data_IF_924600801605
#
_entry.id   IF_924600801605
#
_cell.length_a   1.000
_cell.length_b   1.000
_cell.length_c   1.000
_cell.angle_alpha   90.00
_cell.angle_beta   90.00
_cell.angle_gamma   90.00
#
_symmetry.space_group_name_H-M   'P 1'
#
loop_
_entity.id
_entity.type
_entity.pdbx_description
1 polymer ?
2 non-polymer ?
3 water ?
#
# COMPACT_ATOMS: atom_id res chain seq x y z
N UNK A 1 -18.09 5.72 1.62
CA UNK A 1 -18.43 4.87 0.46
C UNK A 1 -17.65 3.55 0.43
N UNK A 2 -17.93 2.75 -0.58
CA UNK A 2 -17.25 1.49 -0.74
C UNK A 2 -16.39 1.75 -1.94
N UNK A 3 -15.12 1.39 -1.86
CA UNK A 3 -14.22 1.57 -2.99
C UNK A 3 -13.58 0.23 -3.39
N UNK A 4 -13.96 -0.25 -4.58
CA UNK A 4 -13.40 -1.49 -5.13
C UNK A 4 -12.03 -1.13 -5.74
N UNK A 5 -11.20 -2.14 -6.01
CA UNK A 5 -9.83 -1.90 -6.49
C UNK A 5 -9.37 -2.13 -7.92
N UNK A 6 -10.25 -2.08 -8.93
CA UNK A 6 -9.76 -2.30 -10.29
C UNK A 6 -8.92 -1.17 -10.77
N UNK A 7 -9.08 -0.06 -10.10
CA UNK A 7 -8.36 1.16 -10.44
C UNK A 7 -7.64 1.59 -9.16
N UNK A 8 -6.60 2.41 -9.29
CA UNK A 8 -5.88 2.94 -8.12
C UNK A 8 -6.89 3.67 -7.28
N UNK A 9 -6.89 3.40 -5.95
CA UNK A 9 -7.82 4.03 -5.01
C UNK A 9 -7.41 5.47 -4.64
N UNK A 10 -7.50 6.34 -5.64
CA UNK A 10 -7.18 7.75 -5.50
C UNK A 10 -8.37 8.51 -4.96
N UNK A 11 -8.12 9.36 -3.97
CA UNK A 11 -9.17 10.17 -3.39
C UNK A 11 -8.67 11.59 -3.31
N UNK A 12 -9.60 12.50 -3.06
CA UNK A 12 -9.27 13.89 -2.94
C UNK A 12 -9.09 14.19 -1.46
N UNK A 13 -8.00 14.88 -1.13
CA UNK A 13 -7.74 15.29 0.25
C UNK A 13 -7.49 16.79 0.25
N UNK A 14 -7.83 17.41 1.36
CA UNK A 14 -7.59 18.84 1.51
C UNK A 14 -6.70 18.88 2.74
N UNK A 15 -5.58 19.56 2.63
CA UNK A 15 -4.68 19.64 3.76
C UNK A 15 -3.88 20.91 3.58
N UNK A 16 -3.63 21.61 4.68
CA UNK A 16 -2.90 22.86 4.59
C UNK A 16 -3.60 23.85 3.65
N UNK A 17 -4.92 23.71 3.53
CA UNK A 17 -5.67 24.60 2.67
C UNK A 17 -5.61 24.22 1.19
N UNK A 18 -4.77 23.25 0.82
CA UNK A 18 -4.64 22.85 -0.58
C UNK A 18 -5.35 21.55 -0.90
N UNK A 19 -5.69 21.39 -2.18
CA UNK A 19 -6.36 20.20 -2.69
C UNK A 19 -5.35 19.32 -3.40
N UNK A 20 -5.35 18.03 -3.06
CA UNK A 20 -4.45 17.08 -3.70
C UNK A 20 -5.17 15.76 -3.81
N UNK A 21 -4.61 14.87 -4.62
CA UNK A 21 -5.18 13.54 -4.75
C UNK A 21 -4.13 12.63 -4.12
N UNK A 22 -4.57 11.56 -3.49
CA UNK A 22 -3.65 10.63 -2.82
C UNK A 22 -4.25 9.22 -2.86
N UNK A 23 -3.41 8.22 -2.65
CA UNK A 23 -3.80 6.82 -2.70
C UNK A 23 -4.18 6.32 -1.30
N UNK A 24 -5.33 5.65 -1.14
CA UNK A 24 -5.69 5.05 0.17
C UNK A 24 -4.80 3.81 0.14
N UNK A 25 -3.82 3.75 1.03
CA UNK A 25 -2.82 2.68 0.99
C UNK A 25 -2.72 1.81 2.25
N UNK A 26 -3.46 0.70 2.28
CA UNK A 26 -3.44 -0.18 3.43
C UNK A 26 -2.06 -0.75 3.73
N UNK A 27 -1.18 -0.71 2.74
CA UNK A 27 0.17 -1.21 2.89
C UNK A 27 1.14 -0.19 3.46
N UNK A 28 0.65 1.01 3.78
CA UNK A 28 1.53 2.05 4.32
C UNK A 28 1.22 2.33 5.77
N UNK A 29 2.24 2.25 6.63
CA UNK A 29 2.00 2.55 8.05
C UNK A 29 1.71 4.05 8.23
N UNK A 30 2.42 4.85 7.45
CA UNK A 30 2.34 6.31 7.52
C UNK A 30 1.83 6.95 6.24
N UNK A 31 1.52 8.24 6.35
CA UNK A 31 1.01 9.07 5.27
C UNK A 31 2.13 9.92 4.75
N UNK A 32 2.40 9.86 3.47
CA UNK A 32 3.50 10.62 2.93
C UNK A 32 3.02 11.43 1.74
N UNK A 33 3.33 12.71 1.72
CA UNK A 33 2.88 13.54 0.62
C UNK A 33 4.03 14.22 -0.08
N UNK A 34 3.83 14.50 -1.37
CA UNK A 34 4.84 15.17 -2.19
C UNK A 34 5.12 16.54 -1.62
N UNK A 35 6.29 17.08 -1.97
CA UNK A 35 6.72 18.39 -1.48
C UNK A 35 5.58 19.42 -1.46
N UNK A 36 5.20 19.84 -0.27
CA UNK A 36 4.11 20.79 -0.14
C UNK A 36 4.32 21.74 1.02
N UNK A 37 3.48 22.77 1.03
CA UNK A 37 3.52 23.82 2.05
C UNK A 37 2.67 23.47 3.27
N UNK A 38 3.32 23.26 4.41
CA UNK A 38 2.60 22.98 5.65
C UNK A 38 3.07 23.88 6.76
N UNK A 39 2.14 24.30 7.63
CA UNK A 39 2.44 25.18 8.76
C UNK A 39 2.84 24.38 9.99
N UNK A 40 3.55 25.03 10.92
CA UNK A 40 3.97 24.38 12.16
C UNK A 40 5.42 23.93 12.24
N UNK A 41 5.74 23.18 13.30
CA UNK A 41 7.08 22.63 13.52
C UNK A 41 7.15 21.21 12.91
N UNK A 42 8.35 20.65 12.77
CA UNK A 42 8.53 19.31 12.19
C UNK A 42 9.95 18.72 12.37
N UNK A 43 10.04 17.46 12.78
CA UNK A 43 11.34 16.83 12.97
C UNK A 43 11.70 16.03 11.72
N UNK A 44 12.99 16.01 11.32
CA UNK A 44 13.35 15.24 10.12
C UNK A 44 13.24 13.75 10.46
N UNK A 45 12.80 12.95 9.51
CA UNK A 45 12.63 11.53 9.75
C UNK A 45 12.98 10.81 8.47
N UNK A 46 13.10 9.49 8.53
CA UNK A 46 13.43 8.74 7.33
C UNK A 46 12.48 7.59 7.17
N UNK A 47 11.92 7.44 5.98
CA UNK A 47 11.00 6.34 5.77
C UNK A 47 11.49 5.47 4.66
N UNK A 48 11.06 4.22 4.69
CA UNK A 48 11.49 3.31 3.65
C UNK A 48 10.38 2.54 3.00
N UNK A 49 10.68 2.01 1.83
CA UNK A 49 9.71 1.21 1.11
C UNK A 49 10.49 0.27 0.21
N UNK A 50 9.83 -0.22 -0.83
CA UNK A 50 10.47 -1.07 -1.80
C UNK A 50 11.49 -0.11 -2.40
N UNK A 51 12.60 -0.60 -2.92
CA UNK A 51 13.58 0.31 -3.49
C UNK A 51 14.50 1.07 -2.54
N UNK A 52 14.20 1.15 -1.25
CA UNK A 52 15.07 1.88 -0.34
C UNK A 52 14.41 2.85 0.64
N UNK A 53 15.09 3.96 0.95
CA UNK A 53 14.57 4.96 1.88
C UNK A 53 14.52 6.39 1.30
N UNK A 54 13.73 7.26 1.92
CA UNK A 54 13.67 8.66 1.52
C UNK A 54 13.73 9.49 2.79
N UNK A 55 14.29 10.69 2.66
CA UNK A 55 14.41 11.65 3.75
C UNK A 55 13.11 12.44 3.60
N UNK A 56 12.47 12.70 4.72
CA UNK A 56 11.18 13.34 4.71
C UNK A 56 10.97 14.24 5.93
N UNK A 57 9.96 15.11 5.90
CA UNK A 57 9.73 15.95 7.06
C UNK A 57 8.47 15.55 7.79
N UNK A 58 8.61 15.18 9.05
CA UNK A 58 7.48 14.76 9.85
C UNK A 58 6.73 15.90 10.55
N UNK A 59 5.47 16.09 10.20
CA UNK A 59 4.67 17.14 10.85
C UNK A 59 3.62 16.41 11.68
N UNK A 60 3.56 16.72 12.96
CA UNK A 60 2.59 16.07 13.83
C UNK A 60 1.24 16.80 13.92
N UNK A 61 0.19 16.04 14.20
CA UNK A 61 -1.17 16.57 14.36
C UNK A 61 -1.75 17.50 13.28
N UNK A 62 -1.57 17.15 12.01
CA UNK A 62 -2.10 17.96 10.93
C UNK A 62 -3.54 17.56 10.70
N UNK A 63 -4.40 18.53 10.42
CA UNK A 63 -5.79 18.24 10.13
C UNK A 63 -5.85 17.91 8.64
N UNK A 64 -6.67 16.94 8.27
CA UNK A 64 -6.76 16.56 6.87
C UNK A 64 -8.16 16.08 6.61
N UNK A 65 -8.65 16.35 5.41
CA UNK A 65 -9.97 15.88 5.06
C UNK A 65 -9.81 14.95 3.87
N UNK A 66 -10.15 13.69 4.08
CA UNK A 66 -10.05 12.66 3.05
C UNK A 66 -11.40 12.29 2.51
N UNK A 67 -11.56 12.41 1.20
CA UNK A 67 -12.81 12.08 0.53
C UNK A 67 -14.02 12.56 1.33
N UNK A 68 -13.85 13.62 2.13
CA UNK A 68 -14.96 14.15 2.92
C UNK A 68 -14.89 14.02 4.43
N UNK A 69 -14.03 13.12 4.93
CA UNK A 69 -13.88 12.89 6.36
C UNK A 69 -12.67 13.61 6.88
N UNK A 70 -12.79 14.15 8.09
CA UNK A 70 -11.68 14.86 8.73
C UNK A 70 -10.93 13.91 9.68
N UNK A 71 -9.65 14.20 9.89
CA UNK A 71 -8.83 13.38 10.76
C UNK A 71 -7.67 14.24 11.12
N UNK A 72 -7.00 13.92 12.21
CA UNK A 72 -5.84 14.67 12.61
C UNK A 72 -4.72 13.68 12.81
N UNK A 73 -3.54 13.97 12.30
CA UNK A 73 -2.49 12.99 12.52
C UNK A 73 -1.21 13.43 11.90
N UNK A 74 -0.23 12.53 11.97
CA UNK A 74 1.09 12.78 11.43
C UNK A 74 1.15 12.68 9.91
N UNK A 75 1.79 13.67 9.31
CA UNK A 75 1.92 13.73 7.87
C UNK A 75 3.39 13.92 7.60
N UNK A 76 3.92 13.11 6.69
CA UNK A 76 5.31 13.21 6.28
C UNK A 76 5.36 13.86 4.90
N UNK A 77 6.32 14.75 4.66
CA UNK A 77 6.45 15.45 3.38
C UNK A 77 7.79 15.18 2.72
N UNK A 78 7.79 14.81 1.45
CA UNK A 78 9.07 14.53 0.82
C UNK A 78 9.03 14.14 -0.64
N UNK A 79 10.17 13.74 -1.23
CA UNK A 79 10.13 13.37 -2.64
C UNK A 79 9.47 12.01 -2.91
N UNK A 80 8.27 11.79 -2.38
CA UNK A 80 7.58 10.53 -2.64
C UNK A 80 7.01 10.62 -4.04
N UNK A 81 7.11 9.53 -4.81
CA UNK A 81 6.57 9.49 -6.17
C UNK A 81 5.04 9.54 -6.14
N UNK A 82 4.46 9.50 -4.96
CA UNK A 82 3.02 9.49 -4.93
C UNK A 82 2.52 9.83 -3.57
N UNK A 83 1.39 10.53 -3.52
CA UNK A 83 0.77 10.91 -2.26
C UNK A 83 0.07 9.66 -1.76
N UNK A 84 0.39 9.29 -0.54
CA UNK A 84 -0.12 8.09 0.11
C UNK A 84 -0.80 8.41 1.43
N UNK A 85 -2.01 7.92 1.63
CA UNK A 85 -2.67 8.10 2.89
C UNK A 85 -2.46 6.72 3.52
N UNK A 86 -1.69 6.66 4.61
CA UNK A 86 -1.39 5.38 5.25
C UNK A 86 -2.32 5.03 6.40
N UNK A 87 -2.05 3.92 7.11
CA UNK A 87 -2.96 3.50 8.18
C UNK A 87 -3.20 4.50 9.33
N UNK A 88 -2.20 5.30 9.66
CA UNK A 88 -2.42 6.24 10.74
C UNK A 88 -3.67 7.08 10.44
N UNK A 89 -3.92 7.38 9.17
CA UNK A 89 -5.10 8.18 8.86
C UNK A 89 -6.29 7.38 8.38
N UNK A 90 -6.06 6.23 7.75
CA UNK A 90 -7.18 5.42 7.28
C UNK A 90 -7.97 4.92 8.49
N UNK A 91 -7.32 4.62 9.61
CA UNK A 91 -8.12 4.16 10.76
C UNK A 91 -9.10 5.27 11.18
N UNK A 92 -8.61 6.51 11.16
CA UNK A 92 -9.43 7.65 11.56
C UNK A 92 -10.71 7.91 10.80
N UNK A 93 -10.71 7.70 9.50
CA UNK A 93 -11.91 7.94 8.73
C UNK A 93 -12.72 6.66 8.68
N UNK A 94 -12.30 5.69 9.49
CA UNK A 94 -12.99 4.41 9.60
C UNK A 94 -12.92 3.46 8.41
N UNK A 95 -11.81 3.52 7.68
CA UNK A 95 -11.64 2.68 6.51
C UNK A 95 -11.38 1.19 6.82
N UNK A 96 -12.06 0.28 6.11
CA UNK A 96 -11.86 -1.16 6.30
C UNK A 96 -11.68 -1.84 4.96
N UNK A 97 -10.99 -2.99 4.96
CA UNK A 97 -10.80 -3.79 3.75
C UNK A 97 -11.87 -4.90 3.77
N UNK A 98 -12.48 -5.20 2.64
CA UNK A 98 -13.52 -6.21 2.68
C UNK A 98 -13.54 -7.17 1.52
N UNK A 99 -13.63 -8.46 1.81
CA UNK A 99 -13.70 -9.44 0.72
C UNK A 99 -14.49 -10.72 1.03
N UNK B 1 -14.01 -11.71 4.81
CA UNK B 1 -14.34 -11.01 6.07
C UNK B 1 -14.09 -9.51 5.94
N UNK B 2 -14.25 -8.81 7.05
CA UNK B 2 -14.01 -7.38 7.06
C UNK B 2 -12.75 -7.23 7.87
N UNK B 3 -11.81 -6.44 7.37
CA UNK B 3 -10.56 -6.20 8.07
C UNK B 3 -10.35 -4.70 8.27
N UNK B 4 -10.32 -4.29 9.54
CA UNK B 4 -10.08 -2.90 9.91
C UNK B 4 -8.55 -2.70 9.89
N UNK B 5 -8.08 -1.45 9.92
CA UNK B 5 -6.63 -1.17 9.82
C UNK B 5 -5.79 -0.69 11.00
N UNK B 6 -6.17 -0.99 12.24
CA UNK B 6 -5.33 -0.52 13.36
C UNK B 6 -4.01 -1.21 13.39
N UNK B 7 -4.00 -2.36 12.76
CA UNK B 7 -2.83 -3.21 12.70
C UNK B 7 -2.55 -3.47 11.21
N UNK B 8 -1.32 -3.85 10.88
CA UNK B 8 -0.96 -4.19 9.50
C UNK B 8 -1.89 -5.30 9.03
N UNK B 9 -2.50 -5.14 7.83
CA UNK B 9 -3.42 -6.12 7.25
C UNK B 9 -2.74 -7.39 6.67
N UNK B 10 -2.07 -8.12 7.56
CA UNK B 10 -1.37 -9.35 7.21
C UNK B 10 -2.32 -10.51 7.16
N UNK B 11 -2.16 -11.32 6.13
CA UNK B 11 -3.01 -12.48 5.92
C UNK B 11 -2.12 -13.63 5.53
N UNK B 12 -2.70 -14.81 5.55
CA UNK B 12 -1.98 -16.01 5.19
C UNK B 12 -2.26 -16.31 3.72
N UNK B 13 -1.22 -16.65 2.98
CA UNK B 13 -1.36 -17.04 1.58
C UNK B 13 -0.63 -18.36 1.38
N UNK B 14 -1.13 -19.15 0.46
CA UNK B 14 -0.48 -20.39 0.13
C UNK B 14 -0.15 -20.20 -1.33
N UNK B 15 1.09 -20.42 -1.69
CA UNK B 15 1.48 -20.24 -3.07
C UNK B 15 2.68 -21.14 -3.29
N UNK B 16 2.74 -21.77 -4.45
CA UNK B 16 3.85 -22.68 -4.74
C UNK B 16 3.95 -23.81 -3.69
N UNK B 17 2.80 -24.15 -3.08
CA UNK B 17 2.76 -25.19 -2.07
C UNK B 17 3.23 -24.69 -0.69
N UNK B 18 3.75 -23.47 -0.60
CA UNK B 18 4.26 -22.91 0.66
C UNK B 18 3.34 -21.90 1.30
N UNK B 19 3.43 -21.80 2.62
CA UNK B 19 2.63 -20.86 3.39
C UNK B 19 3.48 -19.66 3.74
N UNK B 20 2.91 -18.49 3.55
CA UNK B 20 3.57 -17.25 3.88
C UNK B 20 2.53 -16.25 4.37
N UNK B 21 3.01 -15.17 4.97
CA UNK B 21 2.12 -14.11 5.41
C UNK B 21 2.44 -12.95 4.48
N UNK B 22 1.44 -12.15 4.13
CA UNK B 22 1.63 -11.01 3.22
C UNK B 22 0.66 -9.88 3.59
N UNK B 23 0.96 -8.69 3.12
CA UNK B 23 0.17 -7.50 3.42
C UNK B 23 -0.86 -7.27 2.31
N UNK B 24 -2.12 -7.04 2.66
CA UNK B 24 -3.15 -6.70 1.66
C UNK B 24 -2.83 -5.24 1.44
N UNK B 25 -2.35 -4.90 0.24
CA UNK B 25 -1.86 -3.55 -0.03
C UNK B 25 -2.53 -2.78 -1.16
N UNK B 26 -3.55 -1.99 -0.83
CA UNK B 26 -4.25 -1.25 -1.85
C UNK B 26 -3.37 -0.26 -2.60
N UNK B 27 -2.23 0.09 -2.01
CA UNK B 27 -1.30 1.00 -2.62
C UNK B 27 -0.32 0.36 -3.60
N UNK B 28 -0.47 -0.94 -3.84
CA UNK B 28 0.45 -1.64 -4.76
C UNK B 28 -0.28 -2.13 -6.00
N UNK B 29 0.23 -1.77 -7.17
CA UNK B 29 -0.40 -2.21 -8.41
C UNK B 29 -0.19 -3.73 -8.54
N UNK B 30 0.98 -4.18 -8.12
CA UNK B 30 1.38 -5.59 -8.24
C UNK B 30 1.69 -6.26 -6.89
N UNK B 31 1.84 -7.58 -6.96
CA UNK B 31 2.11 -8.47 -5.83
C UNK B 31 3.55 -8.85 -5.90
N UNK B 32 4.28 -8.60 -4.83
CA UNK B 32 5.71 -8.89 -4.80
C UNK B 32 6.01 -9.72 -3.57
N UNK B 33 6.69 -10.84 -3.74
CA UNK B 33 7.00 -11.68 -2.60
C UNK B 33 8.49 -11.84 -2.46
N UNK B 34 8.92 -12.12 -1.24
CA UNK B 34 10.33 -12.31 -0.94
C UNK B 34 10.84 -13.50 -1.71
N UNK B 35 12.16 -13.58 -1.84
CA UNK B 35 12.81 -14.66 -2.57
C UNK B 35 12.21 -16.02 -2.21
N UNK B 36 11.59 -16.65 -3.19
CA UNK B 36 10.96 -17.92 -2.94
C UNK B 36 11.01 -18.80 -4.17
N UNK B 37 10.69 -20.07 -3.94
CA UNK B 37 10.70 -21.10 -4.96
C UNK B 37 9.39 -21.21 -5.73
N UNK B 38 9.40 -20.80 -7.00
CA UNK B 38 8.21 -20.90 -7.84
C UNK B 38 8.50 -21.68 -9.11
N UNK B 39 7.51 -22.44 -9.58
CA UNK B 39 7.62 -23.25 -10.79
C UNK B 39 7.21 -22.46 -12.02
N UNK B 40 7.64 -22.93 -13.19
CA UNK B 40 7.32 -22.28 -14.46
C UNK B 40 8.38 -21.36 -15.04
N UNK B 41 7.98 -20.61 -16.07
CA UNK B 41 8.85 -19.62 -16.75
C UNK B 41 8.61 -18.21 -16.17
N UNK B 42 9.59 -17.31 -16.33
CA UNK B 42 9.49 -15.94 -15.80
C UNK B 42 10.41 -14.92 -16.49
N UNK B 43 9.90 -13.73 -16.79
CA UNK B 43 10.70 -12.69 -17.43
C UNK B 43 11.22 -11.72 -16.36
N UNK B 44 12.45 -11.18 -16.52
CA UNK B 44 12.96 -10.24 -15.51
C UNK B 44 12.20 -8.92 -15.66
N UNK B 45 11.96 -8.24 -14.55
CA UNK B 45 11.20 -7.00 -14.59
C UNK B 45 11.70 -6.09 -13.49
N UNK B 46 11.33 -4.82 -13.54
CA UNK B 46 11.78 -3.91 -12.51
C UNK B 46 10.64 -3.15 -11.89
N UNK B 47 10.57 -3.14 -10.57
CA UNK B 47 9.50 -2.43 -9.91
C UNK B 47 10.05 -1.35 -9.03
N UNK B 48 9.26 -0.31 -8.86
CA UNK B 48 9.69 0.79 -8.02
C UNK B 48 8.74 1.06 -6.88
N UNK B 49 9.28 1.62 -5.81
CA UNK B 49 8.47 1.95 -4.67
C UNK B 49 8.94 3.28 -4.13
N UNK B 50 8.65 3.54 -2.87
CA UNK B 50 9.03 4.79 -2.27
C UNK B 50 10.52 5.03 -2.29
N UNK B 51 11.34 4.12 -1.76
CA UNK B 51 12.77 4.39 -1.78
C UNK B 51 13.55 4.14 -3.08
N UNK B 52 12.87 3.90 -4.19
CA UNK B 52 13.58 3.64 -5.43
C UNK B 52 13.02 2.41 -6.14
N UNK B 53 13.90 1.50 -6.56
CA UNK B 53 13.42 0.32 -7.25
C UNK B 53 14.14 -1.00 -6.89
N UNK B 54 13.58 -2.11 -7.34
CA UNK B 54 14.18 -3.42 -7.11
C UNK B 54 14.00 -4.25 -8.36
N UNK B 55 14.91 -5.20 -8.53
CA UNK B 55 14.88 -6.10 -9.67
C UNK B 55 14.19 -7.36 -9.15
N UNK B 56 13.22 -7.85 -9.92
CA UNK B 56 12.48 -9.03 -9.51
C UNK B 56 12.18 -9.98 -10.65
N UNK B 57 11.57 -11.11 -10.33
CA UNK B 57 11.25 -12.03 -11.38
C UNK B 57 9.76 -12.12 -11.51
N UNK B 58 9.26 -11.86 -12.71
CA UNK B 58 7.84 -11.90 -12.96
C UNK B 58 7.34 -13.27 -13.38
N UNK B 59 6.45 -13.86 -12.59
CA UNK B 59 5.88 -15.16 -12.96
C UNK B 59 4.40 -14.89 -13.26
N UNK B 60 3.95 -15.29 -14.44
CA UNK B 60 2.56 -15.08 -14.83
C UNK B 60 1.61 -16.22 -14.46
N UNK B 61 0.34 -15.90 -14.29
CA UNK B 61 -0.71 -16.88 -13.97
C UNK B 61 -0.48 -17.87 -12.82
N UNK B 62 0.10 -17.41 -11.72
CA UNK B 62 0.33 -18.28 -10.58
C UNK B 62 -0.94 -18.39 -9.79
N UNK B 63 -1.24 -19.58 -9.28
CA UNK B 63 -2.42 -19.78 -8.46
C UNK B 63 -1.99 -19.42 -7.06
N UNK B 64 -2.86 -18.73 -6.33
CA UNK B 64 -2.53 -18.33 -4.97
C UNK B 64 -3.81 -18.36 -4.15
N UNK B 65 -3.67 -18.69 -2.88
CA UNK B 65 -4.84 -18.70 -2.02
C UNK B 65 -4.60 -17.69 -0.91
N UNK B 66 -5.45 -16.67 -0.89
CA UNK B 66 -5.34 -15.59 0.08
C UNK B 66 -6.43 -15.67 1.11
N UNK B 67 -6.02 -15.77 2.37
CA UNK B 67 -6.94 -15.86 3.50
C UNK B 67 -8.11 -16.80 3.18
N UNK B 68 -7.91 -17.73 2.24
CA UNK B 68 -8.97 -18.67 1.90
C UNK B 68 -9.56 -18.57 0.51
N UNK B 69 -9.24 -17.51 -0.22
CA UNK B 69 -9.76 -17.32 -1.56
C UNK B 69 -8.69 -17.61 -2.53
N UNK B 70 -9.05 -18.26 -3.63
CA UNK B 70 -8.06 -18.55 -4.66
C UNK B 70 -8.09 -17.47 -5.75
N UNK B 71 -6.98 -17.34 -6.47
CA UNK B 71 -6.87 -16.36 -7.53
C UNK B 71 -5.71 -16.78 -8.39
N UNK B 72 -5.71 -16.35 -9.64
CA UNK B 72 -4.62 -16.68 -10.52
C UNK B 72 -4.09 -15.38 -11.06
N UNK B 73 -2.78 -15.21 -11.11
CA UNK B 73 -2.30 -13.95 -11.62
C UNK B 73 -0.81 -13.85 -11.56
N UNK B 74 -0.32 -12.66 -11.86
CA UNK B 74 1.10 -12.36 -11.87
C UNK B 74 1.69 -12.14 -10.49
N UNK B 75 2.83 -12.76 -10.23
CA UNK B 75 3.51 -12.61 -8.96
C UNK B 75 4.95 -12.33 -9.29
N UNK B 76 5.48 -11.29 -8.65
CA UNK B 76 6.87 -10.90 -8.81
C UNK B 76 7.64 -11.38 -7.58
N UNK B 77 8.86 -11.90 -7.75
CA UNK B 77 9.63 -12.36 -6.59
C UNK B 77 10.96 -11.62 -6.53
N UNK B 78 11.35 -11.19 -5.34
CA UNK B 78 12.60 -10.45 -5.23
C UNK B 78 12.97 -10.03 -3.82
N UNK B 79 14.02 -9.20 -3.66
CA UNK B 79 14.39 -8.79 -2.29
C UNK B 79 13.47 -7.72 -1.68
N UNK B 80 12.15 -7.93 -1.75
CA UNK B 80 11.20 -6.99 -1.16
C UNK B 80 11.26 -7.17 0.34
N UNK B 81 11.27 -6.06 1.10
CA UNK B 81 11.32 -6.15 2.56
C UNK B 81 10.00 -6.66 3.11
N UNK B 82 9.09 -7.01 2.23
CA UNK B 82 7.82 -7.46 2.74
C UNK B 82 7.01 -8.04 1.64
N UNK B 83 6.27 -9.09 1.98
CA UNK B 83 5.38 -9.73 1.03
C UNK B 83 4.15 -8.84 0.95
N UNK B 84 3.81 -8.48 -0.29
CA UNK B 84 2.71 -7.59 -0.61
C UNK B 84 1.73 -8.22 -1.61
N UNK B 85 0.44 -8.21 -1.31
CA UNK B 85 -0.54 -8.71 -2.25
C UNK B 85 -1.07 -7.40 -2.83
N UNK B 86 -0.88 -7.19 -4.14
CA UNK B 86 -1.31 -5.94 -4.75
C UNK B 86 -2.68 -5.99 -5.38
N UNK B 87 -3.10 -4.92 -6.06
CA UNK B 87 -4.45 -4.91 -6.64
C UNK B 87 -4.74 -5.99 -7.71
N UNK B 88 -3.72 -6.45 -8.42
CA UNK B 88 -3.97 -7.46 -9.43
C UNK B 88 -4.64 -8.68 -8.76
N UNK B 89 -4.24 -9.01 -7.54
CA UNK B 89 -4.86 -10.15 -6.88
C UNK B 89 -5.99 -9.76 -5.93
N UNK B 90 -5.92 -8.57 -5.33
CA UNK B 90 -6.97 -8.15 -4.42
C UNK B 90 -8.29 -8.05 -5.20
N UNK B 91 -8.25 -7.58 -6.44
CA UNK B 91 -9.52 -7.51 -7.19
C UNK B 91 -10.12 -8.92 -7.28
N UNK B 92 -9.25 -9.91 -7.52
CA UNK B 92 -9.71 -11.29 -7.66
C UNK B 92 -10.44 -11.91 -6.50
N UNK B 93 -10.06 -11.59 -5.28
CA UNK B 93 -10.73 -12.18 -4.14
C UNK B 93 -11.86 -11.28 -3.69
N UNK B 94 -12.15 -10.27 -4.52
CA UNK B 94 -13.25 -9.34 -4.25
C UNK B 94 -13.05 -8.34 -3.13
N UNK B 95 -11.80 -7.94 -2.91
CA UNK B 95 -11.49 -7.01 -1.83
C UNK B 95 -11.90 -5.55 -2.12
N UNK B 96 -12.54 -4.89 -1.15
CA UNK B 96 -12.93 -3.49 -1.31
C UNK B 96 -12.55 -2.72 -0.07
N UNK B 97 -12.31 -1.42 -0.23
CA UNK B 97 -12.00 -0.52 0.89
C UNK B 97 -13.32 0.15 1.27
N UNK B 98 -13.62 0.24 2.55
CA UNK B 98 -14.88 0.84 2.92
C UNK B 98 -14.81 1.79 4.10
N UNK B 99 -15.38 2.98 3.92
CA UNK B 99 -15.40 3.94 5.02
C UNK B 99 -16.65 4.82 5.09
X LIG C 1 4.29 4.92 4.71
X LIG C 1 5.41 4.31 4.22
X LIG C 1 6.64 3.86 5.43
X LIG C 1 5.37 4.60 6.45
X LIG C 1 4.28 5.08 5.98
X LIG C 1 5.93 3.89 2.97
X LIG C 1 5.10 2.83 2.56
X LIG C 1 5.23 2.09 1.37
X LIG C 1 6.12 2.32 0.54
X LIG C 1 4.26 1.12 1.25
X LIG C 1 4.18 0.23 0.08
X LIG C 1 2.94 0.42 -0.81
X LIG C 1 2.86 1.77 -1.48
X LIG C 1 3.71 2.09 -2.72
X LIG C 1 4.35 -1.28 0.41
X LIG C 1 5.42 -1.74 1.26
X LIG C 1 6.58 -2.02 0.48
X LIG C 1 7.75 -2.47 1.15
X LIG C 1 7.77 -2.66 2.57
X LIG C 1 6.59 -2.38 3.34
X LIG C 1 5.42 -1.92 2.69
X LIG C 1 1.81 0.28 0.00
X LIG C 1 3.19 3.42 -3.22
X LIG C 1 4.17 4.03 -4.11
X LIG C 1 3.81 4.07 -5.50
X LIG C 1 4.71 4.65 -6.46
X LIG C 1 5.95 5.17 -6.00
X LIG C 1 6.29 5.13 -4.63
X LIG C 1 5.40 4.56 -3.67
X LIG C 1 3.57 1.10 -3.77
X LIG C 1 4.30 0.14 -6.66
X LIG C 1 4.13 -0.59 -5.37
X LIG C 1 4.56 0.33 -4.22
X LIG C 1 5.73 0.37 -3.77
X LIG C 1 4.93 -1.95 -5.47
X LIG C 1 4.90 -2.85 -4.21
X LIG C 1 4.43 -2.80 -6.66
X LIG C 1 3.27 0.63 -7.40
X LIG C 1 3.67 1.43 -8.45
X LIG C 1 2.69 2.05 -9.35
X LIG C 1 2.08 0.34 -7.13
X LIG C 1 2.37 3.46 -9.07
X LIG C 1 1.26 3.73 -8.31
X LIG C 1 1.20 5.51 -8.14
X LIG C 1 2.67 5.63 -9.13
X LIG C 1 3.10 4.45 -9.50
X LIG C 1 3.00 6.96 -9.24
X LIG C 1 2.20 8.20 -9.62
X LIG C 1 4.22 7.01 -10.07
X LIG C 1 4.91 1.78 -8.81
#
# INVERSE_FOLDING_TARGET
>A
PQITLWQRPLVTIKIGGQLKEALLDTGADDTVLEEMSLPGAWKPKMIGGIGGFIKVRQYDQILIEICGHKAIGTVLVGPTPANIIGRNLLTQIGCTLNF
>B
PQITLWQRPLVTIKIGGQLKEALLDTGADDTVLEEMSLPGAWKPKMIGGIGGFIKVRQYDQILIEICGHKAIGTVLVGPTPANIIGRNLLTQIGCTLNF
>C hetero
1 RIT C1 C2 S3 C4 N5 C6 O7 C10 O24 N11 C12 C13 C14 C15 C26 C28 C31 C32 C33 C34 C35 O41 C44 C45 C48 C49 C50 C51 C52 N58 N20 C19 C18 O61 C62 C64 C68 C21 N74 C75 O76 C77 C80 S81 C82 N83 C85 C86 C90 C95
#
